data_IF_527110780526
#
_entry.id   IF_527110780526
#
_cell.length_a   1.000
_cell.length_b   1.000
_cell.length_c   1.000
_cell.angle_alpha   90.00
_cell.angle_beta   90.00
_cell.angle_gamma   90.00
#
_symmetry.space_group_name_H-M   'P 1'
#
loop_
_entity.id
_entity.type
_entity.pdbx_description
1 polymer ?
#
# COMPACT_ATOMS: atom_id res chain seq x y z
N UNK A 1 16.56 -14.00 -6.55
CA UNK A 1 15.13 -14.01 -6.22
C UNK A 1 14.62 -12.65 -5.96
N UNK A 2 14.57 -12.21 -6.74
CA UNK A 2 14.44 -10.62 -6.82
C UNK A 2 13.07 -10.36 -7.54
N UNK A 3 11.94 -11.03 -8.24
CA UNK A 3 11.25 -10.86 -9.42
C UNK A 3 9.82 -10.10 -8.51
N UNK A 4 9.47 -10.60 -7.12
CA UNK A 4 8.04 -10.53 -6.66
C UNK A 4 7.93 -8.83 -6.14
N UNK A 5 9.01 -8.46 -5.56
CA UNK A 5 9.30 -7.41 -4.84
C UNK A 5 9.32 -6.30 -5.60
N UNK A 6 9.84 -6.31 -7.10
CA UNK A 6 9.64 -4.90 -7.81
C UNK A 6 8.21 -4.83 -8.27
N UNK A 7 7.76 -5.95 -8.65
CA UNK A 7 6.11 -6.07 -9.53
C UNK A 7 5.02 -5.44 -8.78
N UNK A 8 5.48 -5.81 -7.07
CA UNK A 8 3.95 -5.02 -6.28
C UNK A 8 4.58 -4.00 -5.96
N UNK A 9 5.84 -3.21 -5.72
CA UNK A 9 6.03 -1.60 -6.09
C UNK A 9 5.56 -1.20 -7.09
N UNK A 10 5.59 -1.59 -8.67
CA UNK A 10 5.26 -0.87 -9.49
C UNK A 10 3.60 -1.10 -9.80
N UNK A 11 3.19 -1.53 -9.13
CA UNK A 11 1.78 -1.44 -9.14
C UNK A 11 0.97 -0.66 -8.04
N UNK A 12 1.88 -0.73 -6.78
CA UNK A 12 1.54 0.56 -5.82
C UNK A 12 1.65 1.66 -6.42
N UNK A 13 3.09 2.53 -7.04
CA UNK A 13 3.14 3.14 -7.46
C UNK A 13 2.06 3.93 -9.00
N UNK A 14 1.43 3.13 -9.71
CA UNK A 14 0.18 2.77 -10.27
C UNK A 14 -0.75 3.43 -10.08
N UNK A 15 -0.94 2.85 -8.63
CA UNK A 15 -2.73 2.55 -7.72
C UNK A 15 -2.36 4.39 -7.32
N UNK A 16 -1.29 5.02 -7.16
CA UNK A 16 -1.28 6.48 -6.35
C UNK A 16 -1.00 7.41 -7.23
N UNK A 17 -0.18 6.82 -8.52
CA UNK A 17 -0.63 7.72 -9.73
C UNK A 17 -2.01 8.11 -10.00
N UNK A 18 -2.98 7.00 -10.70
CA UNK A 18 -4.11 7.24 -10.54
C UNK A 18 -5.20 7.86 -9.86
N UNK A 19 -4.58 7.83 -8.09
CA UNK A 19 -5.46 8.67 -6.77
C UNK A 19 -5.25 9.82 -7.31
N UNK A 20 -3.39 10.21 -7.41
CA UNK A 20 -3.35 11.95 -7.95
C UNK A 20 -4.35 12.40 -8.79
N UNK A 21 -4.56 11.47 -10.38
CA UNK A 21 -5.40 11.86 -11.23
C UNK A 21 -6.40 12.50 -11.09
N UNK A 22 -7.05 11.25 -10.44
CA UNK A 22 -8.70 11.11 -10.10
C UNK A 22 -8.97 12.49 -9.29
N UNK A 23 -8.09 12.95 -8.40
CA UNK A 23 -8.55 13.50 -7.09
C UNK A 23 -7.94 15.43 -7.48
N UNK A 24 -7.37 15.08 -8.98
CA UNK A 24 -6.89 16.41 -9.34
C UNK A 24 -8.23 16.68 -10.58
N UNK A 25 -8.46 15.61 -10.89
CA UNK A 25 -9.87 15.80 -12.49
C UNK A 25 -10.93 16.17 -11.42
N UNK A 26 -11.45 16.02 -10.04
CA UNK A 26 -12.46 16.35 -9.27
C UNK A 26 -12.49 17.52 -8.76
N UNK A 27 -11.26 18.19 -8.64
CA UNK A 27 -11.06 19.39 -8.19
C UNK A 27 -10.86 20.40 -9.13
N UNK A 28 -10.87 20.08 -10.40
CA UNK A 28 -10.53 20.89 -11.39
C UNK A 28 -12.24 21.08 -11.80
N UNK A 29 -12.93 19.70 -11.88
CA UNK A 29 -14.34 19.54 -12.26
C UNK A 29 -15.32 19.94 -11.57
N UNK A 30 -15.45 20.02 -9.80
CA UNK A 30 -16.24 20.40 -9.19
C UNK A 30 -16.31 21.52 -8.40
N UNK A 31 -14.86 21.49 -8.03
CA UNK A 31 -14.06 22.52 -7.37
C UNK A 31 -13.79 21.97 -5.47
N UNK A 32 -13.06 22.82 -4.83
CA UNK A 32 -12.71 22.29 -3.31
C UNK A 32 -14.04 22.41 -2.48
N UNK A 33 -14.99 22.90 -2.75
CA UNK A 33 -15.98 23.27 -1.17
C UNK A 33 -16.88 22.13 -2.22
N UNK A 34 -17.39 21.35 -3.31
CA UNK A 34 -18.36 20.80 -4.12
C UNK A 34 -18.31 19.32 -3.35
N UNK A 35 -19.77 19.12 -2.31
CA UNK A 35 -20.15 17.85 -2.44
C UNK A 35 -19.61 16.61 -3.13
N UNK A 36 -19.37 16.74 -4.46
CA UNK A 36 -18.65 15.64 -5.28
C UNK A 36 -17.64 15.18 -4.86
N UNK A 37 -16.60 16.78 -4.74
CA UNK A 37 -15.36 16.78 -4.40
C UNK A 37 -14.74 15.80 -3.36
N UNK A 38 -15.67 16.50 -2.12
CA UNK A 38 -15.42 16.05 -0.84
C UNK A 38 -15.99 14.75 -0.68
N UNK A 39 -16.75 13.79 -1.64
CA UNK A 39 -16.92 12.50 -1.34
C UNK A 39 -16.06 11.90 -2.37
N UNK A 40 -15.68 12.11 -3.34
CA UNK A 40 -14.59 11.49 -4.09
C UNK A 40 -13.10 11.78 -3.08
N UNK A 41 -12.48 12.52 -2.55
CA UNK A 41 -11.54 12.69 -1.56
C UNK A 41 -11.78 11.85 -0.30
N UNK A 42 -12.81 11.63 0.20
CA UNK A 42 -12.97 10.36 1.36
C UNK A 42 -12.70 9.31 0.93
N UNK A 43 -13.97 8.72 -0.42
CA UNK A 43 -13.10 7.29 -1.16
C UNK A 43 -11.40 7.48 -1.04
N UNK A 44 -10.72 8.02 -1.82
CA UNK A 44 -9.72 8.23 -1.83
C UNK A 44 -8.83 8.05 -0.72
N UNK A 45 -9.24 9.04 0.16
CA UNK A 45 -8.16 8.55 1.83
C UNK A 45 -8.47 7.03 2.01
N UNK A 46 -9.90 6.67 2.02
CA UNK A 46 -10.02 5.45 2.53
C UNK A 46 -9.17 4.34 1.40
N UNK A 47 -9.03 4.37 -0.15
CA UNK A 47 -7.73 3.91 -0.27
C UNK A 47 -6.72 3.65 -0.34
N UNK A 48 -6.08 4.78 0.50
CA UNK A 48 -5.14 5.27 1.06
C UNK A 48 -4.38 4.08 2.27
N UNK A 49 -5.75 4.41 2.83
CA UNK A 49 -5.33 3.64 4.37
C UNK A 49 -5.51 2.18 4.13
N UNK A 50 -6.66 1.59 3.09
CA UNK A 50 -6.32 -0.04 2.48
C UNK A 50 -4.72 -0.39 1.97
N UNK A 51 -4.14 0.58 1.30
CA UNK A 51 -2.89 0.16 0.65
C UNK A 51 -1.96 0.19 1.93
N UNK A 52 -1.86 1.26 2.67
CA UNK A 52 -0.95 1.37 4.15
C UNK A 52 -1.02 0.31 4.56
N UNK A 53 -2.29 -0.36 4.79
CA UNK A 53 -2.77 -1.48 6.05
C UNK A 53 -2.04 -2.51 5.68
N UNK A 54 -2.24 -3.14 4.08
CA UNK A 54 -1.76 -4.22 2.98
C UNK A 54 -0.72 -3.88 3.50
N UNK A 55 0.04 -3.23 3.29
CA UNK A 55 1.93 -2.72 2.87
C UNK A 55 2.29 -3.35 4.29
N UNK A 56 1.77 -2.53 5.82
CA UNK A 56 1.99 -3.23 7.16
C UNK A 56 1.85 -4.69 7.69
N UNK A 57 0.73 -5.73 6.41
CA UNK A 57 0.46 -6.83 6.91
C UNK A 57 1.71 -7.22 6.45
N UNK A 58 1.90 -6.72 4.96
CA UNK A 58 3.10 -8.04 3.89
C UNK A 58 4.26 -7.66 4.87
N UNK A 59 4.17 -6.44 5.14
CA UNK A 59 5.97 -6.31 6.14
C UNK A 59 5.77 -7.27 7.49
N UNK A 60 5.16 -7.51 8.15
CA UNK A 60 4.67 -8.16 9.04
C UNK A 60 4.59 -9.85 8.94
N UNK A 61 4.35 -10.08 7.76
CA UNK A 61 4.29 -11.34 7.45
C UNK A 61 6.04 -12.00 7.18
N UNK A 62 6.75 -11.97 8.19
CA UNK A 62 7.96 -12.66 8.38
C UNK A 62 7.95 -13.86 7.43
N UNK A 63 8.69 -14.03 6.54
CA UNK A 63 8.82 -15.09 5.11
C UNK A 63 9.35 -16.43 6.45
N UNK A 64 8.44 -17.56 6.00
CA UNK A 64 8.76 -18.31 6.69
C UNK A 64 10.06 -19.10 6.69
N UNK A 65 11.12 -18.99 6.10
CA UNK A 65 12.47 -19.06 5.68
C UNK A 65 13.18 -18.63 6.47
N UNK A 66 12.97 -16.73 6.89
CA UNK A 66 13.36 -15.82 7.88
C UNK A 66 13.04 -16.56 9.43
N UNK A 67 11.68 -17.10 9.21
CA UNK A 67 11.32 -17.41 10.84
C UNK A 67 11.99 -18.57 11.25
N UNK A 68 12.35 -19.58 10.42
CA UNK A 68 13.01 -21.21 10.90
C UNK A 68 14.39 -20.51 10.46
N UNK A 69 15.32 -19.95 9.89
CA UNK A 69 16.50 -19.30 10.35
C UNK A 69 16.90 -18.83 11.47
N UNK A 70 15.67 -18.21 11.77
CA UNK A 70 16.11 -17.26 13.49
C UNK A 70 15.75 -18.66 14.70
N UNK A 71 14.67 -19.68 14.33
CA UNK A 71 14.08 -20.49 15.03
C UNK A 71 15.78 -21.87 15.03
N UNK A 72 16.01 -21.77 14.22
CA UNK A 72 17.32 -22.49 13.76
C UNK A 72 18.79 -21.78 14.75
N UNK A 73 18.98 -21.00 14.58
CA UNK A 73 19.89 -20.02 15.41
C UNK A 73 19.54 -20.24 16.95
N UNK A 74 18.52 -19.73 17.60
CA UNK A 74 17.98 -19.92 18.87
C UNK A 74 18.25 -22.20 19.27
N UNK A 75 18.19 -22.46 17.99
CA UNK A 75 18.48 -24.22 18.78
C UNK A 75 20.11 -25.00 19.08
N UNK A 76 20.94 -23.93 18.24
CA UNK A 76 22.18 -23.96 18.73
C UNK A 76 23.07 -23.57 19.28
N UNK A 77 21.87 -22.43 20.12
CA UNK A 77 22.87 -22.03 21.75
C UNK A 77 22.61 -23.16 22.75
N UNK A 78 22.32 -23.99 22.76
CA UNK A 78 22.59 -25.00 23.85
C UNK A 78 23.70 -26.15 23.90
#
# INVERSE_FOLDING_TARGET
MDTVVADHSDRYNEVLTQISVNLNNALTTFGPSSKQYLTVLDILKDCLRTIESDRKQRSLALDPDTLSLAMGFLAIGK
#
